data_IF_964664574987
#
_entry.id   IF_964664574987
#
_cell.length_a   1.000
_cell.length_b   1.000
_cell.length_c   1.000
_cell.angle_alpha   90.00
_cell.angle_beta   90.00
_cell.angle_gamma   90.00
#
_symmetry.space_group_name_H-M   'P 1'
#
loop_
_entity.id
_entity.type
_entity.pdbx_description
1 polymer ?
#
# COMPACT_ATOMS: atom_id res chain seq x y z
N UNK A 1 28.04 -61.18 16.38
CA UNK A 1 27.42 -60.55 16.90
C UNK A 1 26.56 -59.13 16.23
N UNK A 2 25.92 -58.66 16.12
CA UNK A 2 24.61 -57.41 15.71
C UNK A 2 24.53 -57.66 14.36
N UNK A 3 22.99 -58.15 13.99
CA UNK A 3 22.12 -56.80 13.32
C UNK A 3 22.42 -56.11 12.20
N UNK A 4 21.65 -56.21 11.42
CA UNK A 4 20.67 -54.84 10.89
C UNK A 4 20.44 -54.00 10.84
N UNK A 5 20.02 -53.11 10.04
CA UNK A 5 19.37 -52.91 8.97
C UNK A 5 18.69 -52.23 8.01
N UNK A 6 18.62 -52.30 6.68
CA UNK A 6 17.27 -51.76 5.74
C UNK A 6 17.88 -50.18 5.42
N UNK A 7 17.45 -49.64 3.89
CA UNK A 7 16.77 -48.82 3.48
C UNK A 7 16.53 -47.67 4.10
N UNK A 8 17.11 -46.12 3.89
CA UNK A 8 16.31 -45.19 4.36
C UNK A 8 16.50 -44.18 2.88
N UNK A 9 15.75 -43.84 2.03
CA UNK A 9 15.04 -43.04 0.86
C UNK A 9 14.64 -41.82 2.21
N UNK A 10 15.28 -40.79 2.10
CA UNK A 10 14.78 -39.22 2.83
C UNK A 10 13.60 -38.78 2.04
N UNK A 11 12.50 -38.67 2.31
CA UNK A 11 11.35 -38.40 1.95
C UNK A 11 10.89 -36.77 1.77
N UNK A 12 11.08 -36.72 0.40
CA UNK A 12 9.84 -35.54 0.36
C UNK A 12 8.85 -35.69 0.87
N UNK A 13 8.90 -35.04 1.82
CA UNK A 13 7.22 -34.60 2.38
C UNK A 13 6.47 -33.65 1.88
N UNK A 14 5.76 -34.52 1.18
CA UNK A 14 4.16 -33.77 0.07
C UNK A 14 3.56 -33.45 1.15
N UNK A 15 3.08 -32.09 1.09
CA UNK A 15 2.62 -31.44 2.40
C UNK A 15 1.32 -31.94 1.61
N UNK A 16 0.71 -32.93 2.86
CA UNK A 16 -1.21 -32.81 2.32
C UNK A 16 -1.79 -31.81 2.39
N UNK A 17 -2.73 -31.48 0.98
CA UNK A 17 -3.10 -29.89 0.82
C UNK A 17 -4.92 -30.73 1.57
N UNK A 18 -5.12 -30.14 2.38
CA UNK A 18 -6.57 -30.04 3.74
C UNK A 18 -7.28 -28.93 2.62
N UNK A 19 -8.53 -29.10 1.61
CA UNK A 19 -8.76 -28.18 1.26
C UNK A 19 -9.87 -27.65 2.35
N UNK A 20 -10.19 -28.71 3.09
CA UNK A 20 -11.25 -28.43 4.42
C UNK A 20 -10.68 -27.73 5.37
N UNK A 21 -9.28 -27.12 5.30
CA UNK A 21 -8.57 -26.35 5.89
C UNK A 21 -8.26 -24.89 5.68
N UNK A 22 -8.63 -24.43 4.16
CA UNK A 22 -8.02 -23.63 3.88
C UNK A 22 -9.25 -22.41 4.29
N UNK A 23 -8.88 -21.60 5.40
CA UNK A 23 -9.48 -20.42 5.87
C UNK A 23 -9.69 -19.67 4.53
N UNK A 24 -11.23 -19.30 3.87
CA UNK A 24 -10.80 -18.15 2.56
C UNK A 24 -10.67 -16.99 3.06
N UNK A 25 -9.11 -16.88 2.80
CA UNK A 25 -8.65 -15.76 2.81
C UNK A 25 -8.72 -15.19 1.82
N UNK A 26 -10.14 -13.73 2.18
CA UNK A 26 -9.64 -12.42 1.21
C UNK A 26 -8.89 -12.39 0.00
N UNK A 27 -9.71 -12.36 -1.04
CA UNK A 27 -8.29 -12.60 -2.21
C UNK A 27 -7.45 -10.93 -2.02
N UNK A 28 -6.30 -11.28 -2.26
CA UNK A 28 -5.33 -10.06 -1.82
C UNK A 28 -5.02 -9.05 -3.23
N UNK A 29 -4.95 -7.87 -3.35
CA UNK A 29 -4.91 -7.28 -4.32
C UNK A 29 -3.25 -6.74 -4.25
N UNK A 30 -2.91 -5.94 -5.11
CA UNK A 30 -1.45 -5.39 -5.22
C UNK A 30 -2.10 -3.69 -4.97
N UNK A 31 -0.93 -3.57 -3.73
CA UNK A 31 -0.72 -2.12 -3.23
C UNK A 31 -0.01 -1.05 -4.56
N UNK A 32 -1.03 -0.41 -4.58
CA UNK A 32 -0.59 1.20 -5.84
C UNK A 32 0.26 1.83 -5.49
N UNK A 33 1.01 3.12 -5.52
CA UNK A 33 1.85 3.83 -5.02
C UNK A 33 1.07 4.91 -5.22
N UNK A 34 0.68 6.44 -4.58
CA UNK A 34 0.25 7.08 -5.23
C UNK A 34 0.25 8.62 -4.59
N UNK A 35 0.38 9.38 -4.87
CA UNK A 35 0.77 11.27 -4.12
C UNK A 35 -0.56 11.10 -2.90
N UNK A 36 -0.61 11.76 -1.91
CA UNK A 36 -2.08 12.02 -1.48
C UNK A 36 -2.09 13.19 -1.21
N UNK A 37 -3.39 13.78 -1.19
CA UNK A 37 -3.67 14.97 -1.55
C UNK A 37 -4.55 15.17 -0.20
N UNK A 38 -4.40 16.38 0.45
CA UNK A 38 -4.75 17.11 1.71
C UNK A 38 -5.46 18.58 2.03
N UNK A 39 -6.87 18.65 1.77
CA UNK A 39 -7.04 19.98 1.78
C UNK A 39 -7.38 20.60 3.57
N UNK A 40 -6.83 21.58 3.56
CA UNK A 40 -6.53 22.61 4.71
C UNK A 40 -7.14 23.84 4.76
N UNK A 41 -8.50 23.63 4.78
CA UNK A 41 -9.01 25.04 4.25
C UNK A 41 -8.68 25.50 2.94
N UNK A 42 -8.19 26.99 3.23
CA UNK A 42 -7.51 27.79 1.87
C UNK A 42 -6.23 26.93 2.00
N UNK A 43 -5.40 25.66 1.96
CA UNK A 43 -4.37 25.29 1.66
C UNK A 43 -4.29 23.77 1.26
N UNK A 44 -4.32 23.53 -0.16
CA UNK A 44 -3.43 21.85 -0.80
C UNK A 44 -2.65 21.52 -0.42
N UNK A 45 -2.33 20.42 0.77
CA UNK A 45 -1.28 19.76 0.97
C UNK A 45 -0.81 18.27 0.36
N UNK A 46 0.15 18.48 -0.26
CA UNK A 46 0.14 17.10 -1.06
C UNK A 46 1.53 16.24 -0.62
N UNK A 47 1.67 15.19 -0.73
CA UNK A 47 2.72 14.01 -0.03
C UNK A 47 3.63 14.43 -1.14
N UNK A 48 5.12 14.45 -0.47
CA UNK A 48 6.76 14.75 -1.79
C UNK A 48 6.78 13.10 -2.03
N UNK A 49 6.92 11.94 -1.40
CA UNK A 49 6.56 11.00 -1.93
C UNK A 49 5.42 10.44 -1.62
N UNK A 50 5.02 9.40 -3.28
CA UNK A 50 4.00 8.47 -3.26
C UNK A 50 3.75 7.69 -1.88
N UNK A 51 2.45 7.73 -1.33
CA UNK A 51 1.82 6.55 -0.46
C UNK A 51 1.39 5.33 -0.90
N UNK A 52 1.40 4.13 -0.16
CA UNK A 52 0.55 2.69 -0.51
C UNK A 52 -0.74 3.17 -1.04
N UNK A 53 -1.56 2.79 -1.84
CA UNK A 53 -2.87 3.06 -1.81
C UNK A 53 -3.28 1.95 -2.34
N UNK A 54 -4.88 1.46 -1.63
CA UNK A 54 -5.47 0.39 -2.12
C UNK A 54 -6.15 0.90 -3.81
N UNK A 55 -5.98 0.00 -4.84
CA UNK A 55 -6.41 -0.07 -6.30
C UNK A 55 -8.55 0.63 -5.96
N UNK A 56 -8.70 0.99 -6.95
CA UNK A 56 -10.12 0.55 -7.20
C UNK A 56 -11.05 -0.61 -7.17
N UNK A 57 -11.63 -1.12 -5.92
CA UNK A 57 -12.52 -1.98 -6.04
C UNK A 57 -11.69 -3.09 -4.57
N UNK A 58 -11.03 -2.29 -3.86
CA UNK A 58 -10.42 -2.69 -2.73
C UNK A 58 -10.30 -2.50 -1.50
N UNK A 59 -10.22 -2.75 -0.57
CA UNK A 59 -10.15 -2.48 0.58
C UNK A 59 -9.13 -2.39 1.48
N UNK A 60 -8.80 -1.28 2.18
CA UNK A 60 -7.01 -1.75 3.16
C UNK A 60 -7.97 -2.92 4.41
N UNK A 61 -7.38 -3.51 4.70
CA UNK A 61 -7.67 -4.47 5.65
C UNK A 61 -7.04 -4.27 6.92
N UNK A 62 -5.64 -3.58 7.23
CA UNK A 62 -4.85 -3.22 8.00
C UNK A 62 -4.45 -2.22 7.41
N UNK A 63 -4.28 -1.34 8.44
CA UNK A 63 -3.77 0.41 8.14
C UNK A 63 -2.43 0.52 9.26
N UNK A 64 -1.81 1.33 8.43
CA UNK A 64 -0.74 1.94 10.14
C UNK A 64 -0.40 3.37 9.75
N UNK A 65 -0.38 3.83 11.02
CA UNK A 65 -0.52 5.27 11.33
C UNK A 65 0.75 6.09 11.13
N UNK A 66 1.13 6.66 9.98
CA UNK A 66 2.97 7.50 9.69
C UNK A 66 2.98 9.18 9.46
N UNK A 67 3.77 9.41 9.97
CA UNK A 67 4.31 10.98 9.92
C UNK A 67 4.67 11.35 8.35
N UNK A 68 3.86 12.07 7.40
CA UNK A 68 4.47 11.94 5.98
C UNK A 68 4.79 13.56 5.93
N UNK A 69 5.68 13.78 5.23
CA UNK A 69 6.45 15.21 4.54
C UNK A 69 5.35 15.83 4.06
N UNK A 70 4.83 16.77 3.83
CA UNK A 70 4.05 17.23 2.94
C UNK A 70 4.39 18.41 2.18
N UNK A 71 4.08 18.88 1.07
CA UNK A 71 4.54 20.37 0.69
C UNK A 71 2.88 21.46 0.39
N UNK A 72 2.65 22.11 0.97
CA UNK A 72 1.54 22.89 1.11
C UNK A 72 1.08 24.13 0.51
N UNK A 73 -0.13 24.20 -0.55
CA UNK A 73 0.13 25.49 -1.64
C UNK A 73 -0.88 26.15 -1.13
N UNK A 74 -1.47 27.35 -1.55
CA UNK A 74 -2.41 27.89 -1.71
C UNK A 74 -3.56 27.29 -2.57
N UNK A 75 -5.11 26.83 -2.03
CA UNK A 75 -5.63 25.95 -2.83
C UNK A 75 -5.88 26.60 -4.55
N UNK A 76 -6.38 28.09 -4.85
CA UNK A 76 -5.70 28.82 -5.87
C UNK A 76 -4.79 28.70 -6.51
N UNK A 77 -3.64 28.03 -6.33
CA UNK A 77 -2.37 27.51 -7.13
C UNK A 77 -2.96 27.07 -8.34
N UNK A 78 -2.42 27.67 -9.40
CA UNK A 78 -2.92 27.01 -10.57
C UNK A 78 -1.60 25.55 -11.23
N UNK A 79 -0.78 25.23 -10.04
CA UNK A 79 0.17 24.20 -9.86
C UNK A 79 -0.88 22.73 -8.96
N UNK A 80 -1.36 23.25 -7.95
CA UNK A 80 -2.19 22.16 -7.18
C UNK A 80 -3.31 22.08 -8.36
N UNK A 81 -3.76 22.60 -8.97
CA UNK A 81 -5.05 21.93 -10.08
C UNK A 81 -4.34 20.97 -10.95
N UNK A 82 -3.12 21.44 -11.57
CA UNK A 82 -2.24 20.05 -12.38
C UNK A 82 -2.43 19.38 -11.24
N UNK A 83 -1.47 19.34 -10.28
CA UNK A 83 -1.57 17.67 -9.49
C UNK A 83 -2.55 17.68 -9.12
N UNK A 84 -3.43 17.85 -8.76
CA UNK A 84 -5.23 17.33 -8.18
C UNK A 84 -5.18 16.73 -9.84
N UNK A 85 -5.67 16.91 -10.80
CA UNK A 85 -5.73 16.51 -11.85
C UNK A 85 -4.75 15.19 -12.31
N UNK A 86 -3.96 15.16 -12.45
CA UNK A 86 -2.51 14.54 -13.01
C UNK A 86 -2.74 13.09 -11.60
N UNK A 87 -3.06 13.57 -10.13
CA UNK A 87 -2.99 12.53 -9.14
C UNK A 87 -4.17 11.79 -9.25
N UNK A 88 -5.20 12.49 -10.03
CA UNK A 88 -6.80 11.84 -9.82
C UNK A 88 -6.66 10.46 -10.92
N UNK A 89 -6.25 10.67 -11.65
CA UNK A 89 -5.97 9.65 -13.15
C UNK A 89 -4.99 8.67 -13.00
N UNK A 90 -4.15 8.78 -11.62
CA UNK A 90 -2.90 7.83 -11.08
C UNK A 90 -2.01 8.23 -11.59
N UNK A 91 -1.43 8.98 -11.94
CA UNK A 91 0.07 9.72 -12.27
C UNK A 91 0.61 10.14 -11.07
N UNK A 92 2.17 9.87 -11.09
CA UNK A 92 2.94 10.05 -9.77
C UNK A 92 4.03 11.60 -10.88
N UNK A 93 3.49 12.31 -10.50
CA UNK A 93 4.63 13.72 -10.40
C UNK A 93 5.36 13.65 -9.99
N UNK A 94 7.08 13.73 -10.03
CA UNK A 94 7.79 14.29 -9.52
C UNK A 94 7.82 15.33 -8.59
N UNK A 95 7.94 15.11 -7.29
CA UNK A 95 8.16 16.24 -6.32
C UNK A 95 9.30 16.90 -5.21
N UNK A 96 9.74 15.14 -5.39
CA UNK A 96 11.52 15.47 -5.08
C UNK A 96 12.11 17.06 -4.66
N UNK A 97 11.75 17.66 -5.49
CA UNK A 97 12.27 19.52 -5.63
C UNK A 97 11.55 20.15 -4.22
N UNK A 98 10.37 19.57 -4.28
CA UNK A 98 9.86 20.31 -3.60
C UNK A 98 10.12 20.48 -1.84
N UNK A 99 9.75 21.44 -1.39
CA UNK A 99 10.66 21.38 -0.23
C UNK A 99 9.20 20.95 1.13
N UNK A 100 9.88 20.00 2.09
CA UNK A 100 8.62 19.56 2.91
C UNK A 100 8.35 20.97 3.80
N UNK A 101 6.84 21.51 3.86
CA UNK A 101 6.74 22.24 4.57
C UNK A 101 5.90 22.10 6.29
N UNK A 102 5.16 21.15 6.04
CA UNK A 102 4.54 20.29 7.27
C UNK A 102 4.86 18.48 7.28
N UNK A 103 4.58 17.88 8.05
CA UNK A 103 4.38 16.81 8.29
C UNK A 103 2.98 16.17 8.98
N UNK A 104 2.41 15.30 7.99
CA UNK A 104 1.05 15.34 8.32
C UNK A 104 0.50 13.88 8.51
N UNK A 105 0.01 12.96 9.55
CA UNK A 105 -0.27 12.02 9.89
C UNK A 105 -1.29 11.40 9.09
N UNK A 106 -0.63 10.59 8.21
CA UNK A 106 -1.83 9.58 7.41
C UNK A 106 -1.70 7.69 7.61
N UNK A 107 -3.40 7.59 7.14
CA UNK A 107 -3.13 5.89 7.81
C UNK A 107 -3.15 5.09 6.52
N UNK A 108 -1.99 4.56 6.29
CA UNK A 108 -1.62 3.72 5.20
C UNK A 108 -2.12 2.59 5.11
N UNK A 109 -2.46 1.72 3.88
CA UNK A 109 -2.44 0.66 4.12
C UNK A 109 -1.30 -0.13 4.14
N UNK A 110 -1.15 -1.73 5.16
CA UNK A 110 -0.13 -2.41 5.27
C UNK A 110 -0.95 -3.42 3.93
N UNK A 111 -1.94 -3.76 4.12
CA UNK A 111 -2.44 -4.80 3.12
C UNK A 111 -3.75 -4.76 2.34
N UNK A 112 -4.08 -4.93 0.69
CA UNK A 112 -5.73 -4.81 0.37
C UNK A 112 -6.20 -5.89 0.03
N UNK A 113 -7.41 -6.24 0.65
CA UNK A 113 -8.38 -7.18 0.10
C UNK A 113 -9.18 -6.78 -0.68
N UNK A 114 -9.68 -7.51 -1.98
CA UNK A 114 -11.09 -6.81 -2.57
C UNK A 114 -12.34 -6.51 -1.56
N UNK A 115 -13.04 -5.74 -2.31
CA UNK A 115 -14.12 -5.27 -1.17
C UNK A 115 -15.13 -6.74 -1.61
N UNK A 116 -16.01 -7.35 -0.40
CA UNK A 116 -17.01 -8.20 -1.12
C UNK A 116 -18.13 -8.02 -1.07
#
# INVERSE_FOLDING_TARGET
KRTRDINKESKDTYKEFHADRQKHTLKECEIQHQHQIVEQGDKTCITKRPLPVCPSLCVASNKLQKYVGVHCHNSDDQSVKLYKNQISRGYNPDRSSHPVTKTIKFNIPKTCVYAQ
#
